data_IF_459265127132
#
_entry.id   IF_459265127132
#
_cell.length_a   1.000
_cell.length_b   1.000
_cell.length_c   1.000
_cell.angle_alpha   90.00
_cell.angle_beta   90.00
_cell.angle_gamma   90.00
#
_symmetry.space_group_name_H-M   'P 1'
#
loop_
_entity.id
_entity.type
_entity.pdbx_description
1 polymer ?
#
# COMPACT_ATOMS: atom_id res chain seq x y z
N UNK A 1 2.39 -2.27 7.67
CA UNK A 1 2.95 -2.00 6.45
C UNK A 1 2.98 -0.32 6.21
N UNK A 2 3.76 0.48 6.01
CA UNK A 2 2.92 1.87 4.87
C UNK A 2 3.36 1.63 3.78
N UNK A 3 2.24 2.21 2.81
CA UNK A 3 2.67 2.40 1.23
C UNK A 3 2.50 3.94 0.77
N UNK A 4 2.79 4.33 0.01
CA UNK A 4 2.25 5.83 -0.70
C UNK A 4 2.05 5.59 -2.02
N UNK A 5 1.31 6.43 -2.64
CA UNK A 5 0.78 6.46 -4.15
C UNK A 5 0.63 8.23 -4.33
N UNK A 6 0.98 8.55 -5.61
CA UNK A 6 0.99 9.87 -6.00
C UNK A 6 0.08 10.47 -6.56
N UNK A 7 -0.77 9.48 -6.44
CA UNK A 7 -2.54 9.98 -6.94
C UNK A 7 -3.57 8.77 -6.07
N UNK A 8 -4.75 9.05 -6.35
CA UNK A 8 -5.61 8.45 -6.72
C UNK A 8 -5.98 7.34 -6.91
N UNK A 9 -5.64 6.93 -8.13
CA UNK A 9 -5.63 6.13 -9.34
C UNK A 9 -4.68 4.82 -8.66
N UNK A 10 -3.12 5.23 -8.54
CA UNK A 10 -1.82 4.62 -8.08
C UNK A 10 -2.53 3.99 -6.63
N UNK A 11 -3.24 4.93 -5.53
CA UNK A 11 -3.47 4.34 -4.48
C UNK A 11 -4.38 3.12 -4.86
N UNK A 12 -5.98 3.56 -5.55
CA UNK A 12 -6.57 1.91 -5.54
C UNK A 12 -5.64 1.34 -6.32
N UNK A 13 -5.05 1.21 -7.05
CA UNK A 13 -4.36 0.30 -7.67
C UNK A 13 -3.53 -0.87 -6.90
N UNK A 14 -2.33 0.25 -6.06
CA UNK A 14 -1.86 -0.67 -5.02
C UNK A 14 -2.67 -1.58 -4.05
N UNK A 15 -3.89 -0.95 -3.66
CA UNK A 15 -4.76 -1.92 -2.73
C UNK A 15 -4.90 -2.76 -3.52
N UNK A 16 -5.56 -2.89 -4.47
CA UNK A 16 -6.24 -3.70 -4.87
C UNK A 16 -5.36 -5.03 -5.73
N UNK A 17 -3.91 -4.69 -6.13
CA UNK A 17 -2.73 -5.68 -6.45
C UNK A 17 -2.24 -6.13 -4.92
N UNK A 18 -2.08 -5.79 -3.91
CA UNK A 18 -2.22 -6.27 -2.47
C UNK A 18 -2.71 -7.15 -2.39
N UNK A 19 -4.41 -6.67 -2.46
CA UNK A 19 -5.33 -8.24 -1.81
C UNK A 19 -5.37 -9.30 -2.87
N UNK A 20 -5.21 -8.61 -4.71
CA UNK A 20 -5.07 -10.05 -5.60
C UNK A 20 -3.93 -11.06 -4.60
N UNK A 21 -3.21 -10.63 -4.85
CA UNK A 21 -1.79 -10.98 -4.60
C UNK A 21 -1.80 -12.32 -3.15
N UNK A 22 -2.37 -11.02 -1.62
CA UNK A 22 -2.52 -11.94 -0.82
C UNK A 22 -3.95 -13.21 -0.77
N UNK A 23 -4.93 -12.75 -1.95
CA UNK A 23 -5.57 -13.61 -1.93
C UNK A 23 -5.22 -14.80 -3.09
N UNK A 24 -4.25 -15.03 -3.42
CA UNK A 24 -3.79 -15.84 -4.43
C UNK A 24 -2.67 -16.99 -3.52
N UNK A 25 -2.40 -16.66 -2.38
CA UNK A 25 -1.70 -17.02 -0.97
C UNK A 25 -2.35 -17.49 -0.25
N UNK A 26 -4.39 -17.48 -0.55
CA UNK A 26 -5.19 -18.08 0.07
C UNK A 26 -5.45 -16.92 1.52
N UNK A 27 -4.71 -15.75 1.83
CA UNK A 27 -5.24 -14.52 2.76
C UNK A 27 -6.31 -14.19 2.22
N UNK A 28 -7.34 -14.29 3.21
CA UNK A 28 -8.41 -13.11 2.46
C UNK A 28 -8.20 -11.80 3.94
N UNK A 29 -8.93 -10.99 2.92
CA UNK A 29 -8.80 -9.61 3.39
C UNK A 29 -10.18 -9.56 4.87
N UNK A 30 -9.57 -8.89 5.81
CA UNK A 30 -10.69 -9.50 6.96
C UNK A 30 -11.83 -8.11 6.52
N UNK A 31 -11.25 -7.07 6.40
CA UNK A 31 -11.86 -5.57 6.39
C UNK A 31 -11.20 -4.31 5.52
N UNK A 32 -12.01 -3.82 4.54
CA UNK A 32 -11.34 -2.67 3.65
C UNK A 32 -11.99 -1.43 4.03
N UNK A 33 -11.72 -0.35 4.43
CA UNK A 33 -11.47 0.79 4.63
C UNK A 33 -11.14 1.75 3.70
N UNK A 34 -12.28 2.94 3.46
CA UNK A 34 -11.07 4.36 2.70
C UNK A 34 -11.35 4.32 0.75
N UNK A 35 -11.98 3.01 0.63
CA UNK A 35 -11.79 3.02 -0.56
C UNK A 35 -12.38 3.98 -1.55
N UNK A 36 -13.46 4.64 -0.90
CA UNK A 36 -14.33 5.56 -1.57
C UNK A 36 -13.47 7.14 -1.82
N UNK A 37 -12.97 7.63 -0.84
CA UNK A 37 -12.30 9.32 -1.34
C UNK A 37 -10.64 8.27 -1.83
N UNK A 38 -10.08 7.14 -1.97
CA UNK A 38 -9.06 6.66 -2.63
C UNK A 38 -7.63 7.57 -2.54
N UNK A 39 -7.84 8.20 -1.08
CA UNK A 39 -6.79 9.44 0.02
C UNK A 39 -6.36 8.26 1.08
N UNK A 40 -6.69 7.57 1.65
CA UNK A 40 -6.07 6.91 2.46
C UNK A 40 -7.42 5.16 2.39
N UNK A 41 -6.55 4.08 2.01
CA UNK A 41 -7.02 2.77 2.20
C UNK A 41 -6.55 2.05 3.20
N UNK A 42 -7.25 1.24 3.98
CA UNK A 42 -6.82 0.54 5.02
C UNK A 42 -7.17 -0.82 4.73
N UNK A 43 -6.23 -1.60 4.53
CA UNK A 43 -6.08 -3.55 4.17
C UNK A 43 -6.19 -3.69 5.77
N UNK A 44 -6.94 -4.66 6.27
CA UNK A 44 -6.68 -5.28 7.39
C UNK A 44 -6.70 -7.20 7.24
N UNK A 45 -6.05 -7.68 7.44
CA UNK A 45 -5.38 -9.20 7.14
C UNK A 45 -5.82 -10.07 8.49
N UNK A 46 -5.81 -9.15 9.39
CA UNK A 46 -5.78 -9.95 11.11
C UNK A 46 -4.28 -9.65 11.58
N UNK A 47 -3.30 -10.68 10.97
CA UNK A 47 -1.81 -10.43 11.82
C UNK A 47 -1.34 -9.38 11.01
N UNK A 48 -1.71 -8.77 10.15
CA UNK A 48 -0.69 -7.73 9.14
C UNK A 48 -2.03 -6.63 8.71
N UNK A 49 -1.51 -5.38 8.93
CA UNK A 49 -2.61 -4.13 8.29
C UNK A 49 -1.69 -3.51 7.15
N UNK A 50 -1.68 -3.14 6.36
CA UNK A 50 -1.32 -2.34 5.19
C UNK A 50 -1.62 -1.23 4.81
N UNK A 51 -1.66 0.02 5.14
CA UNK A 51 -2.12 1.58 5.06
C UNK A 51 -1.66 1.62 3.58
N UNK A 52 -2.46 2.33 2.93
CA UNK A 52 -1.99 3.09 1.35
C UNK A 52 -2.14 4.03 1.51
N UNK A 53 -1.54 5.24 1.75
CA UNK A 53 -1.51 6.78 1.59
C UNK A 53 -1.39 7.16 0.43
N UNK A 54 -2.27 7.78 0.19
CA UNK A 54 -1.90 9.24 -0.87
C UNK A 54 -1.02 10.47 -0.10
N UNK A 55 0.31 10.34 -1.44
CA UNK A 55 1.49 11.27 -0.24
C UNK A 55 1.31 12.60 0.07
N UNK A 56 0.56 13.23 -0.25
CA UNK A 56 0.24 14.33 0.56
C UNK A 56 -0.25 13.90 2.21
N UNK A 57 -1.27 13.28 1.81
CA UNK A 57 -2.49 12.59 3.12
C UNK A 57 -1.38 12.21 4.39
N UNK A 58 -0.11 11.64 3.96
CA UNK A 58 0.41 10.84 4.85
C UNK A 58 1.43 11.62 5.40
N UNK A 59 1.57 13.04 4.90
CA UNK A 59 2.71 13.88 5.45
C UNK A 59 1.74 15.04 6.26
N UNK A 60 0.73 14.84 5.99
CA UNK A 60 -0.20 15.74 6.80
C UNK A 60 -0.75 15.05 8.22
N UNK A 61 -1.23 14.06 7.75
CA UNK A 61 -1.28 13.03 9.50
C UNK A 61 -0.08 12.27 10.16
N UNK A 62 1.21 12.72 9.45
CA UNK A 62 2.24 12.09 9.90
C UNK A 62 2.31 10.92 11.04
N UNK A 63 1.32 9.76 10.74
CA UNK A 63 1.18 8.47 11.36
C UNK A 63 2.51 8.09 11.54
N UNK A 64 3.38 8.35 11.04
CA UNK A 64 4.63 7.85 11.32
C UNK A 64 5.62 7.87 12.56
N UNK A 65 4.75 9.07 12.97
CA UNK A 65 5.03 9.56 14.87
C UNK A 65 4.75 8.52 15.47
N UNK A 66 3.79 8.00 15.42
CA UNK A 66 2.73 7.02 16.23
C UNK A 66 3.82 5.76 16.32
N UNK A 67 4.26 5.45 15.28
CA UNK A 67 5.57 4.30 15.45
C UNK A 67 6.55 4.17 15.28
N UNK A 68 7.21 5.40 15.75
CA UNK A 68 8.55 5.64 15.93
C UNK A 68 9.35 4.94 16.85
N UNK A 69 8.80 4.49 17.68
CA UNK A 69 9.30 3.44 18.90
C UNK A 69 9.85 1.95 18.50
N UNK A 70 8.58 1.49 17.03
CA UNK A 70 8.64 -0.02 16.69
C UNK A 70 9.79 0.12 16.30
N UNK A 71 10.53 -1.39 16.48
CA UNK A 71 11.34 -1.56 15.10
C UNK A 71 10.90 -2.06 14.16
N UNK A 72 11.76 -1.44 12.95
CA UNK A 72 11.70 -1.58 11.36
C UNK A 72 12.01 -3.30 10.82
N UNK A 73 10.83 -3.87 10.38
CA UNK A 73 10.90 -5.03 9.56
C UNK A 73 11.85 -5.09 8.79
N UNK A 74 12.80 -5.02 8.12
CA UNK A 74 13.33 -4.95 6.81
C UNK A 74 12.86 -6.30 5.67
N UNK A 75 12.53 -5.32 5.12
CA UNK A 75 11.60 -6.23 3.79
C UNK A 75 12.58 -6.42 2.52
N UNK A 76 13.42 -7.47 1.80
CA UNK A 76 13.61 -7.41 1.07
C UNK A 76 12.83 -7.01 -0.25
N UNK A 77 12.82 -5.88 -0.93
CA UNK A 77 12.26 -5.37 -1.69
C UNK A 77 12.81 -5.46 -3.37
N UNK A 78 12.66 -6.61 -4.41
CA UNK A 78 13.08 -6.42 -5.78
C UNK A 78 13.23 -5.05 -6.03
N UNK A 79 14.51 -4.21 -6.69
CA UNK A 79 14.95 -3.22 -7.45
C UNK A 79 13.55 -2.86 -8.17
N UNK A 80 12.92 -1.54 -8.17
CA UNK A 80 11.85 -1.26 -8.65
C UNK A 80 12.25 -1.59 -10.56
N UNK A 81 11.14 -2.59 -10.90
CA UNK A 81 11.34 -2.58 -12.13
C UNK A 81 11.43 -1.58 -13.21
N UNK A 82 12.54 -0.99 -13.67
CA UNK A 82 12.72 -0.36 -14.69
C UNK A 82 12.28 -0.65 -15.94
N UNK A 83 11.36 0.01 -16.31
CA UNK A 83 9.70 -0.09 -17.51
C UNK A 83 10.72 -0.28 -18.86
N UNK A 84 10.75 -1.43 -19.27
CA UNK A 84 11.13 -1.93 -20.25
C UNK A 84 10.37 -0.69 -21.17
N UNK A 85 11.36 -0.06 -22.15
CA UNK A 85 10.88 0.96 -23.08
C UNK A 85 9.75 0.03 -24.12
N UNK A 86 8.49 0.07 -24.04
CA UNK A 86 7.36 -0.26 -25.05
C UNK A 86 7.99 0.06 -26.32
N UNK A 87 8.36 -1.13 -26.26
CA UNK A 87 8.52 -0.97 -27.96
C UNK A 87 7.62 -0.90 -29.13
N UNK A 88 7.57 0.35 -29.67
CA UNK A 88 6.79 1.07 -30.66
C UNK A 88 6.65 -0.14 -31.64
N UNK A 89 5.38 -0.58 -31.72
CA UNK A 89 5.02 -1.48 -33.00
C UNK A 89 4.15 -0.39 -33.62
#
# INVERSE_FOLDING_TARGET
LLVSGRNERQVNAIADAVEERLLAHGTKRLRREGAGEGRWILLDFGDLIVHVFHEEERIYYALERLWRDCPVIPVDLPEPAVGEPSEVV
#
